data_IF_496298476309
#
_entry.id   IF_496298476309
#
_cell.length_a   1.000
_cell.length_b   1.000
_cell.length_c   1.000
_cell.angle_alpha   90.00
_cell.angle_beta   90.00
_cell.angle_gamma   90.00
#
_symmetry.space_group_name_H-M   'P 1'
#
loop_
_entity.id
_entity.type
_entity.pdbx_description
1 polymer ?
#
# COMPACT_ATOMS: atom_id res chain seq x y z
N UNK A 1 -2.06 11.81 5.46
CA UNK A 1 -3.16 12.44 4.55
C UNK A 1 -4.22 11.71 5.66
N UNK A 2 -5.90 12.36 5.60
CA UNK A 2 -7.02 12.53 6.25
C UNK A 2 -7.98 11.88 5.53
N UNK A 3 -8.43 10.37 6.24
CA UNK A 3 -9.57 9.45 5.72
C UNK A 3 -10.80 9.34 6.50
N UNK A 4 -12.17 9.19 5.45
CA UNK A 4 -13.16 9.19 6.93
C UNK A 4 -13.71 7.52 6.20
N UNK A 5 -14.41 6.79 7.41
CA UNK A 5 -15.24 5.43 7.19
C UNK A 5 -16.58 5.82 7.89
N UNK A 6 -17.55 4.84 7.29
CA UNK A 6 -19.21 5.10 7.50
C UNK A 6 -19.22 3.26 8.31
N UNK A 7 -19.59 3.52 9.48
CA UNK A 7 -20.31 2.08 10.28
C UNK A 7 -20.95 1.78 9.98
N UNK A 8 -20.93 0.51 9.20
CA UNK A 8 -22.13 -0.72 8.56
C UNK A 8 -22.66 -1.13 9.47
N UNK A 9 -22.11 -1.87 10.34
CA UNK A 9 -23.50 -2.30 11.24
C UNK A 9 -23.59 -2.08 13.23
N UNK A 10 -24.67 -1.65 13.65
CA UNK A 10 -24.68 -1.67 14.99
C UNK A 10 -23.37 -2.63 16.20
N UNK A 11 -23.07 -1.47 16.89
CA UNK A 11 -22.44 -2.21 17.70
C UNK A 11 -23.00 -1.65 19.59
N UNK A 12 -22.60 -2.74 19.74
CA UNK A 12 -23.76 -2.95 21.10
C UNK A 12 -22.41 -2.73 22.30
N UNK A 13 -22.86 -2.95 23.58
CA UNK A 13 -22.37 -3.19 24.94
C UNK A 13 -21.78 -4.41 24.93
N UNK A 14 -20.51 -4.37 25.28
CA UNK A 14 -19.85 -5.48 25.70
C UNK A 14 -20.46 -6.49 26.83
N UNK A 15 -20.38 -6.23 27.56
CA UNK A 15 -21.39 -6.78 28.70
C UNK A 15 -22.42 -7.45 28.55
N UNK A 16 -23.61 -6.73 27.80
CA UNK A 16 -25.02 -7.41 28.04
C UNK A 16 -25.03 -7.45 26.42
N UNK A 17 -24.59 -7.01 24.96
CA UNK A 17 -25.28 -6.68 23.34
C UNK A 17 -26.20 -6.75 23.24
N UNK A 18 -27.08 -5.79 24.69
CA UNK A 18 -28.35 -5.38 24.22
C UNK A 18 -28.22 -3.86 24.30
N UNK A 19 -27.47 -3.05 24.47
CA UNK A 19 -27.47 -1.54 24.49
C UNK A 19 -27.10 -1.22 23.64
N UNK A 20 -27.54 -0.25 22.30
CA UNK A 20 -26.97 0.34 21.42
C UNK A 20 -25.90 1.38 21.91
N UNK A 21 -24.75 1.61 21.22
CA UNK A 21 -23.88 2.52 21.93
C UNK A 21 -23.57 2.93 20.83
N UNK A 22 -22.85 1.90 19.63
CA UNK A 22 -22.88 3.04 18.43
C UNK A 22 -23.71 2.38 16.98
N UNK A 23 -24.62 3.31 16.57
CA UNK A 23 -25.63 3.05 15.31
C UNK A 23 -24.37 2.81 14.09
N UNK A 24 -25.39 2.39 13.28
CA UNK A 24 -25.20 1.86 12.15
C UNK A 24 -25.16 3.50 11.44
N UNK A 25 -24.27 4.02 10.59
CA UNK A 25 -24.25 5.40 10.24
C UNK A 25 -23.28 6.26 10.64
N UNK A 26 -22.70 6.24 11.65
CA UNK A 26 -21.67 6.52 12.56
C UNK A 26 -20.50 7.01 11.97
N UNK A 27 -19.73 8.14 11.71
CA UNK A 27 -18.64 8.36 10.86
C UNK A 27 -16.93 8.49 11.17
N UNK A 28 -16.41 8.04 11.03
CA UNK A 28 -15.07 7.33 11.48
C UNK A 28 -14.44 8.56 10.74
N UNK A 29 -13.55 9.44 11.34
CA UNK A 29 -11.71 10.10 10.74
C UNK A 29 -11.06 9.68 11.61
N UNK A 30 -10.11 9.54 10.64
CA UNK A 30 -8.81 9.09 10.95
C UNK A 30 -7.61 9.48 9.98
N UNK A 31 -6.40 9.34 10.42
CA UNK A 31 -5.16 9.81 9.57
C UNK A 31 -4.27 8.38 8.86
N UNK A 32 -3.76 8.47 8.25
CA UNK A 32 -2.94 7.19 7.41
C UNK A 32 -1.78 8.07 7.18
N UNK A 33 -0.90 7.08 7.16
CA UNK A 33 0.72 7.67 6.81
C UNK A 33 0.61 7.09 5.54
N UNK A 34 1.24 8.49 4.54
CA UNK A 34 1.96 8.62 3.08
C UNK A 34 3.05 7.97 2.75
N UNK A 35 3.88 7.75 3.63
CA UNK A 35 5.21 6.95 3.87
C UNK A 35 5.25 5.66 3.91
N UNK A 36 5.47 5.14 2.38
CA UNK A 36 5.03 3.67 2.10
C UNK A 36 6.56 3.20 1.76
N UNK A 37 7.29 2.25 2.62
CA UNK A 37 8.43 1.82 2.58
C UNK A 37 8.53 0.31 1.47
N UNK A 38 9.88 0.91 1.07
CA UNK A 38 10.55 -0.27 0.66
C UNK A 38 9.60 -1.88 0.95
N UNK A 39 9.09 -2.65 -0.09
CA UNK A 39 8.48 -3.74 0.28
C UNK A 39 6.88 -3.54 1.30
N UNK A 40 6.65 -2.74 2.01
CA UNK A 40 5.51 -2.45 2.49
C UNK A 40 4.15 -2.39 1.39
N UNK A 41 3.40 -3.55 1.29
CA UNK A 41 2.36 -3.96 0.80
C UNK A 41 0.49 -3.60 1.50
N UNK A 42 0.65 -2.77 2.61
CA UNK A 42 -0.05 -2.69 3.22
C UNK A 42 -0.09 -0.97 3.83
N UNK A 43 -1.56 -0.70 3.78
CA UNK A 43 -1.72 0.85 4.43
C UNK A 43 -1.89 1.01 5.89
N UNK A 44 -0.90 1.78 6.50
CA UNK A 44 -1.43 1.36 8.18
C UNK A 44 -2.16 2.96 7.92
N UNK A 45 -3.60 2.78 9.52
CA UNK A 45 -4.18 4.29 9.46
C UNK A 45 -4.67 3.83 10.66
N UNK A 46 -5.05 5.40 11.55
CA UNK A 46 -5.43 5.21 12.55
C UNK A 46 -6.52 5.95 13.25
N UNK A 47 -7.72 5.63 13.40
CA UNK A 47 -8.73 5.78 14.03
C UNK A 47 -8.60 7.12 15.47
N UNK A 48 -9.16 8.65 14.74
CA UNK A 48 -9.07 9.48 15.67
C UNK A 48 -10.49 9.87 16.31
N UNK A 49 -11.45 9.82 15.75
CA UNK A 49 -13.02 10.20 16.16
C UNK A 49 -14.12 9.63 15.16
N UNK A 50 -14.98 8.96 16.30
CA UNK A 50 -16.27 8.78 16.31
C UNK A 50 -17.11 9.57 16.20
N UNK A 51 -17.99 9.60 15.22
CA UNK A 51 -19.76 10.64 15.43
C UNK A 51 -20.62 10.15 14.86
N UNK A 52 -21.36 10.43 16.02
CA UNK A 52 -22.74 9.27 16.20
C UNK A 52 -23.59 10.46 15.52
N UNK A 53 -25.11 9.38 14.93
CA UNK A 53 -25.94 9.95 13.74
C UNK A 53 -26.50 11.85 14.57
N UNK A 54 -26.40 11.53 15.41
CA UNK A 54 -26.86 12.76 16.90
C UNK A 54 -26.12 14.09 16.74
N UNK A 55 -24.91 14.08 16.01
CA UNK A 55 -23.36 14.77 16.32
C UNK A 55 -22.75 14.39 17.42
N UNK A 56 -22.65 13.92 18.40
CA UNK A 56 -22.01 14.00 19.25
C UNK A 56 -20.96 13.21 18.97
N UNK A 57 -19.45 13.85 19.41
CA UNK A 57 -18.21 13.03 19.24
C UNK A 57 -17.60 12.28 19.97
N UNK A 58 -17.00 11.14 19.47
CA UNK A 58 -16.25 9.87 20.45
C UNK A 58 -14.87 10.18 20.25
N UNK A 59 -13.80 10.27 21.32
CA UNK A 59 -12.12 10.22 20.71
C UNK A 59 -12.18 8.56 20.98
N UNK A 60 -11.34 8.26 19.87
CA UNK A 60 -10.93 7.36 19.70
C UNK A 60 -9.10 6.88 20.03
N UNK A 61 -8.52 7.99 20.77
CA UNK A 61 -7.09 8.37 20.60
C UNK A 61 -6.29 7.55 19.53
N UNK A 62 -6.01 7.30 18.39
CA UNK A 62 -5.51 7.16 17.20
C UNK A 62 -6.20 5.50 17.26
N UNK A 63 -6.42 4.62 17.58
CA UNK A 63 -7.42 2.88 17.34
C UNK A 63 -6.74 2.73 16.34
N UNK A 64 -5.90 1.22 15.76
CA UNK A 64 -5.41 1.34 14.80
C UNK A 64 -6.47 0.54 14.20
N UNK A 65 -6.82 0.63 12.42
CA UNK A 65 -7.20 -0.15 12.12
C UNK A 65 -6.73 -1.51 11.55
N UNK A 66 -7.86 -2.45 11.41
CA UNK A 66 -7.37 -3.45 10.74
C UNK A 66 -8.16 -4.22 9.89
N UNK A 67 -7.53 -4.91 8.60
CA UNK A 67 -9.21 -5.57 7.54
C UNK A 67 -9.69 -6.93 7.85
N UNK A 68 -10.52 -7.19 7.59
CA UNK A 68 -11.37 -8.02 7.83
C UNK A 68 -11.41 -9.49 8.28
N UNK A 69 -9.77 -9.77 8.44
CA UNK A 69 -9.45 -11.06 8.83
C UNK A 69 -8.80 -10.61 10.28
N UNK A 70 -8.41 -9.26 10.66
CA UNK A 70 -7.77 -8.97 11.24
C UNK A 70 -6.01 -8.74 11.75
N UNK A 71 -5.77 -8.66 10.67
CA UNK A 71 -4.31 -8.09 10.32
C UNK A 71 -4.24 -6.58 10.66
N UNK A 72 -3.05 -5.90 11.08
CA UNK A 72 -2.98 -4.45 10.90
C UNK A 72 -2.94 -3.87 9.89
N UNK A 73 -3.70 -2.76 9.15
CA UNK A 73 -3.52 -2.17 8.24
C UNK A 73 -4.39 -2.92 6.65
N UNK A 74 -4.37 -2.16 5.81
CA UNK A 74 -5.43 -2.30 4.92
C UNK A 74 -4.45 -2.90 3.48
N UNK A 75 -4.76 -3.66 3.16
CA UNK A 75 -4.59 -4.17 1.80
C UNK A 75 -5.54 -4.43 0.86
N UNK A 76 -4.87 -3.83 -0.30
CA UNK A 76 -5.89 -3.65 -1.89
C UNK A 76 -5.00 -3.56 -3.14
N UNK A 77 -5.36 -2.26 -3.83
CA UNK A 77 -4.11 -2.28 -4.98
C UNK A 77 -2.58 -2.16 -4.45
N UNK A 78 -1.69 -2.72 -5.35
CA UNK A 78 -0.70 -2.41 -4.93
C UNK A 78 0.33 -2.11 -6.61
N UNK A 79 0.84 -1.06 -6.89
CA UNK A 79 1.43 -0.83 -8.43
C UNK A 79 2.60 -0.67 -7.64
N UNK A 80 3.56 -1.59 -7.78
CA UNK A 80 5.68 -1.36 -7.98
C UNK A 80 5.88 -0.78 -9.29
N UNK A 81 5.19 -0.80 -10.29
CA UNK A 81 5.57 0.44 -11.81
C UNK A 81 6.50 -0.67 -12.25
N UNK A 82 6.45 -1.90 -12.34
CA UNK A 82 7.24 -2.38 -12.96
C UNK A 82 7.34 -2.50 -14.64
N UNK A 83 6.24 -2.01 -15.30
CA UNK A 83 5.73 -2.28 -16.65
C UNK A 83 6.37 -0.97 -16.95
N UNK A 84 7.30 -0.07 -16.39
CA UNK A 84 8.02 1.21 -17.77
C UNK A 84 9.80 0.48 -17.66
N UNK A 85 9.83 -0.17 -16.72
CA UNK A 85 10.90 -1.34 -16.09
C UNK A 85 11.56 -2.37 -17.84
N UNK A 86 9.94 -3.04 -17.51
CA UNK A 86 10.01 -4.31 -18.46
C UNK A 86 10.23 -3.69 -20.22
N UNK A 87 9.56 -2.88 -20.35
CA UNK A 87 9.27 -1.41 -21.40
C UNK A 87 11.00 -1.44 -21.78
N UNK A 88 11.38 -0.91 -20.92
CA UNK A 88 12.63 0.21 -21.07
C UNK A 88 13.96 -1.28 -21.44
N UNK A 89 13.56 -1.90 -20.08
CA UNK A 89 14.78 -3.39 -20.93
C UNK A 89 14.26 -4.25 -22.00
N UNK A 90 13.26 -4.59 -22.26
CA UNK A 90 13.05 -4.74 -23.90
C UNK A 90 13.54 -4.21 -25.14
N UNK A 91 13.36 -2.47 -24.83
CA UNK A 91 13.93 -1.73 -25.74
C UNK A 91 15.48 -1.76 -25.68
N UNK A 92 16.10 -1.32 -24.86
CA UNK A 92 17.35 -1.77 -24.63
C UNK A 92 18.14 -3.30 -25.26
N UNK A 93 17.23 -3.82 -25.18
CA UNK A 93 17.65 -5.94 -25.34
C UNK A 93 17.59 -5.39 -27.07
N UNK A 94 16.26 -4.65 -27.77
CA UNK A 94 16.59 -5.26 -29.14
C UNK A 94 17.55 -4.16 -29.95
N UNK A 95 17.32 -3.02 -29.51
CA UNK A 95 18.44 -2.17 -29.92
C UNK A 95 20.25 -2.78 -29.30
N UNK A 96 20.19 -3.65 -28.50
CA UNK A 96 21.91 -4.55 -28.45
C UNK A 96 21.89 -5.77 -29.67
N UNK A 97 20.28 -6.05 -29.52
CA UNK A 97 20.44 -7.52 -30.64
C UNK A 97 20.72 -6.96 -32.11
N UNK A 98 20.18 -5.93 -32.36
CA UNK A 98 20.43 -5.06 -33.45
C UNK A 98 21.73 -4.63 -34.03
N UNK A 99 22.15 -4.10 -33.00
CA UNK A 99 23.88 -3.88 -33.12
C UNK A 99 24.68 -4.62 -33.48
N UNK A 100 24.71 -6.09 -32.70
CA UNK A 100 24.84 -7.05 -32.57
C UNK A 100 24.89 -7.93 -34.31
N UNK A 101 24.14 -8.04 -35.15
CA UNK A 101 23.76 -8.09 -36.28
C UNK A 101 24.22 -7.34 -37.02
N UNK A 102 24.50 -6.17 -36.64
CA UNK A 102 24.73 -5.38 -38.16
C UNK A 102 26.44 -4.98 -37.98
N UNK A 103 27.04 -5.65 -36.90
CA UNK A 103 29.02 -5.56 -36.74
C UNK A 103 29.31 -7.13 -37.76
N UNK A 104 29.42 -7.36 -38.78
CA UNK A 104 29.63 -8.15 -39.68
C UNK A 104 30.85 -8.42 -38.86
N UNK A 105 31.17 -9.57 -38.94
CA UNK A 105 32.69 -10.70 -39.77
C UNK A 105 33.96 -10.50 -39.09
N UNK A 106 34.55 -10.26 -37.41
CA UNK A 106 35.72 -10.13 -37.07
C UNK A 106 36.00 -11.02 -35.60
N UNK A 107 36.51 -12.00 -35.81
CA UNK A 107 36.34 -13.16 -34.64
C UNK A 107 36.99 -12.51 -33.04
N UNK A 108 37.93 -11.80 -33.26
CA UNK A 108 37.95 -10.85 -31.68
C UNK A 108 37.09 -9.88 -31.32
N UNK A 109 36.59 -9.23 -32.52
CA UNK A 109 35.22 -8.07 -32.15
C UNK A 109 34.55 -9.00 -31.35
N UNK A 110 33.94 -10.03 -32.14
CA UNK A 110 32.54 -10.78 -31.75
C UNK A 110 33.10 -11.28 -30.49
N UNK A 111 34.41 -11.73 -30.12
CA UNK A 111 34.37 -12.39 -28.43
C UNK A 111 34.69 -11.03 -27.50
N UNK A 112 35.53 -10.08 -27.87
CA UNK A 112 35.26 -8.47 -27.29
C UNK A 112 33.91 -7.92 -26.74
N UNK A 113 33.24 -7.95 -28.04
CA UNK A 113 31.81 -7.78 -28.14
C UNK A 113 30.50 -8.51 -27.17
N UNK A 114 30.87 -10.16 -27.63
CA UNK A 114 30.22 -11.04 -26.06
C UNK A 114 30.28 -10.78 -24.68
N UNK A 115 31.67 -10.69 -24.47
CA UNK A 115 32.51 -10.17 -23.05
C UNK A 115 31.60 -8.22 -22.62
N UNK A 116 31.48 -7.71 -23.58
CA UNK A 116 31.81 -6.71 -23.57
C UNK A 116 29.59 -5.96 -22.83
N UNK A 117 28.97 -7.25 -23.32
CA UNK A 117 27.54 -7.36 -23.65
C UNK A 117 27.30 -8.18 -22.07
N UNK A 118 28.05 -8.92 -21.84
CA UNK A 118 27.99 -10.05 -20.49
C UNK A 118 28.25 -9.00 -19.27
N UNK A 119 29.27 -7.88 -19.69
CA UNK A 119 29.70 -7.28 -18.68
C UNK A 119 28.82 -6.19 -17.92
N UNK A 120 28.32 -5.82 -19.09
CA UNK A 120 27.49 -4.37 -19.47
C UNK A 120 25.86 -4.69 -18.79
N UNK A 121 25.35 -6.24 -19.33
CA UNK A 121 24.51 -6.44 -19.11
C UNK A 121 24.26 -7.33 -17.13
N UNK A 122 25.64 -7.29 -17.09
CA UNK A 122 25.29 -7.64 -15.58
C UNK A 122 25.25 -6.31 -14.33
N UNK A 123 25.61 -5.36 -15.05
CA UNK A 123 26.22 -3.99 -14.37
C UNK A 123 24.66 -3.18 -14.92
N UNK A 124 23.96 -3.11 -15.94
CA UNK A 124 22.83 -2.80 -16.14
C UNK A 124 21.79 -3.63 -15.14
N UNK A 125 21.63 -4.75 -15.10
CA UNK A 125 20.93 -5.47 -13.67
C UNK A 125 21.05 -5.16 -12.65
N UNK A 126 22.31 -4.79 -12.21
CA UNK A 126 22.30 -4.44 -10.77
C UNK A 126 22.33 -2.84 -10.78
N UNK A 127 22.50 -2.00 -11.70
CA UNK A 127 21.91 -0.86 -11.41
C UNK A 127 20.15 -0.70 -11.69
N UNK A 128 19.68 -1.77 -12.37
CA UNK A 128 18.25 -1.13 -12.44
C UNK A 128 17.56 -1.78 -11.04
N UNK A 129 18.29 -3.16 -10.44
CA UNK A 129 17.61 -3.53 -9.02
C UNK A 129 17.80 -2.69 -8.39
N UNK A 130 19.34 -1.49 -8.08
CA UNK A 130 19.80 -0.80 -6.78
C UNK A 130 18.55 0.41 -6.98
N UNK A 131 18.31 0.71 -8.43
CA UNK A 131 17.05 2.21 -8.65
C UNK A 131 15.86 1.33 -8.34
N UNK A 132 15.14 0.04 -8.63
CA UNK A 132 13.93 -0.31 -7.78
C UNK A 132 14.05 -0.13 -6.44
N UNK A 133 14.88 -0.82 -5.55
CA UNK A 133 14.97 -0.59 -4.30
C UNK A 133 14.59 0.98 -3.99
N UNK A 134 14.65 1.95 -4.61
CA UNK A 134 14.59 3.67 -4.49
C UNK A 134 13.33 3.59 -5.02
N UNK A 135 12.40 3.08 -5.89
CA UNK A 135 10.98 3.69 -6.40
C UNK A 135 10.20 2.93 -5.29
N UNK A 136 9.46 3.68 -4.58
CA UNK A 136 8.33 3.35 -4.15
C UNK A 136 6.89 2.72 -4.46
N UNK A 137 6.77 1.84 -3.90
CA UNK A 137 4.85 0.96 -4.23
C UNK A 137 3.89 2.23 -4.36
N UNK A 138 2.83 2.11 -4.88
CA UNK A 138 1.86 3.41 -4.77
C UNK A 138 0.82 1.84 -4.16
N UNK A 139 0.45 2.30 -3.14
CA UNK A 139 -0.94 1.64 -2.32
C UNK A 139 -2.13 2.20 -2.45
N UNK A 140 -2.66 1.69 -3.13
CA UNK A 140 -4.33 2.09 -3.80
C UNK A 140 -5.45 1.50 -2.87
N UNK A 141 -6.23 1.96 -1.44
CA UNK A 141 -7.66 1.37 -1.21
C UNK A 141 -8.75 2.05 -1.29
N UNK A 142 -9.26 1.24 -2.55
CA UNK A 142 -10.51 1.71 -3.39
C UNK A 142 -11.77 2.35 -2.16
N UNK A 143 -12.40 3.28 -3.12
CA UNK A 143 -14.06 3.84 -2.07
C UNK A 143 -14.60 2.60 -1.81
N UNK A 144 -14.91 2.93 0.07
CA UNK A 144 -16.09 1.67 0.36
C UNK A 144 -15.24 0.40 0.63
N UNK A 145 -13.81 0.24 0.65
CA UNK A 145 -13.23 -1.14 0.89
C UNK A 145 -13.70 -0.94 2.57
N UNK A 146 -13.71 -2.33 2.99
CA UNK A 146 -14.26 -2.27 4.18
C UNK A 146 -12.69 -2.64 5.33
N UNK A 147 -12.80 -1.93 6.28
CA UNK A 147 -11.78 -1.94 7.42
C UNK A 147 -12.89 -2.23 8.63
N UNK A 148 -11.84 -2.28 9.42
CA UNK A 148 -12.41 -2.08 11.00
C UNK A 148 -11.48 -1.23 11.86
N UNK A 149 -12.27 -1.18 12.90
CA UNK A 149 -11.44 -0.59 14.30
C UNK A 149 -10.81 -1.80 15.21
N UNK A 150 -9.90 -1.93 15.35
CA UNK A 150 -9.20 -2.35 16.62
C UNK A 150 -9.26 -1.82 18.09
N UNK A 151 -10.23 -1.35 19.09
CA UNK A 151 -10.34 -1.34 20.36
C UNK A 151 -9.22 -1.66 20.91
N UNK A 152 -8.00 -1.05 21.33
CA UNK A 152 -7.32 -1.87 22.14
C UNK A 152 -7.27 -1.35 23.53
N UNK A 153 -8.43 -0.37 23.96
CA UNK A 153 -8.45 0.04 25.24
C UNK A 153 -9.80 0.38 25.30
N UNK A 154 -10.37 0.23 26.52
CA UNK A 154 -12.10 0.14 26.86
C UNK A 154 -12.20 1.70 26.52
N UNK A 155 -13.59 1.34 25.59
CA UNK A 155 -13.69 2.85 25.20
C UNK A 155 -15.32 3.00 26.24
N UNK A 156 -15.65 3.67 27.01
CA UNK A 156 -16.06 3.93 28.22
C UNK A 156 -17.69 4.53 27.56
N UNK A 157 -19.26 4.31 27.34
CA UNK A 157 -19.49 5.48 26.38
C UNK A 157 -20.70 4.97 27.21
N UNK A 158 -21.53 6.16 28.06
CA UNK A 158 -22.27 6.61 28.90
C UNK A 158 -23.31 7.64 28.57
N UNK A 159 -24.63 7.49 28.92
CA UNK A 159 -25.46 8.69 28.70
C UNK A 159 -25.13 9.88 29.06
N UNK A 160 -24.23 10.61 28.82
CA UNK A 160 -23.92 11.66 28.97
C UNK A 160 -23.28 12.17 30.70
N UNK A 161 -22.53 13.06 30.51
CA UNK A 161 -22.13 13.97 31.91
C UNK A 161 -22.72 15.10 31.20
#
# INVERSE_FOLDING_TARGET
>A
GLVTAQVTQNVYDSPTGRILLIPQGSRLIGDYDADVAFGQSRVLLAWNRLILPDGRSIVLERQPASDTQGFAGLQDGTDYHWGGVLKAALVSTLLGAGAELGSGDDGNLARAFRRGTQDSINRAGEQIVSRELNVRPTLTIRPGFPVRVLVTRDLVLGAGQ
#
